data_IF_608283696416
#
_entry.id   IF_608283696416
#
_cell.length_a   1.000
_cell.length_b   1.000
_cell.length_c   1.000
_cell.angle_alpha   90.00
_cell.angle_beta   90.00
_cell.angle_gamma   90.00
#
_symmetry.space_group_name_H-M   'P 1'
#
loop_
_entity.id
_entity.type
_entity.pdbx_description
1 polymer ?
#
# COMPACT_ATOMS: atom_id res chain seq x y z
N UNK A 1 8.89 6.61 9.18
CA UNK A 1 9.73 5.44 8.38
C UNK A 1 10.90 6.02 7.69
N UNK A 2 11.83 5.45 6.92
CA UNK A 2 12.59 5.93 5.67
C UNK A 2 12.32 5.32 4.64
N UNK A 3 11.02 5.97 3.60
CA UNK A 3 10.57 5.94 2.58
C UNK A 3 12.46 5.30 1.45
N UNK A 4 12.95 6.21 1.74
CA UNK A 4 14.05 6.03 0.65
C UNK A 4 14.70 4.38 0.57
N UNK A 5 14.93 3.75 1.76
CA UNK A 5 14.99 2.99 2.11
C UNK A 5 14.01 1.66 1.03
N UNK A 6 12.51 1.92 1.99
CA UNK A 6 11.93 0.83 1.12
C UNK A 6 11.26 1.29 -0.39
N UNK A 7 11.41 2.28 -1.33
CA UNK A 7 11.84 2.42 -2.76
C UNK A 7 12.57 1.53 -3.10
N UNK A 8 13.95 1.52 -2.18
CA UNK A 8 14.94 0.73 -2.96
C UNK A 8 14.94 -0.63 -2.81
N UNK A 9 13.96 -1.00 -1.87
CA UNK A 9 13.74 -2.45 -1.52
C UNK A 9 12.77 -3.17 -1.96
N UNK A 10 11.52 -2.02 -2.44
CA UNK A 10 10.63 -2.24 -3.30
C UNK A 10 10.93 -2.44 -4.85
N UNK A 11 11.56 -1.32 -5.13
CA UNK A 11 12.40 -1.63 -7.23
C UNK A 11 13.10 -2.80 -7.03
N UNK A 12 14.20 -2.90 -6.11
CA UNK A 12 15.04 -4.40 -6.54
C UNK A 12 13.51 -5.52 -6.19
N UNK A 13 12.78 -5.80 -5.89
CA UNK A 13 11.80 -6.61 -5.72
C UNK A 13 11.14 -7.04 -6.97
N UNK A 14 10.40 -5.34 -7.68
CA UNK A 14 9.51 -5.42 -8.92
C UNK A 14 10.63 -6.16 -9.82
N UNK A 15 11.57 -5.19 -9.65
CA UNK A 15 12.77 -6.01 -10.77
C UNK A 15 13.26 -7.49 -11.02
N UNK A 16 12.93 -8.06 -9.60
CA UNK A 16 13.52 -9.30 -9.56
C UNK A 16 12.19 -10.40 -10.20
N UNK A 17 10.58 -10.14 -9.94
CA UNK A 17 9.18 -10.49 -10.57
C UNK A 17 9.41 -9.95 -11.96
N UNK A 18 9.53 -9.01 -12.05
CA UNK A 18 9.39 -8.63 -13.93
C UNK A 18 10.57 -9.69 -14.70
N UNK A 19 11.58 -9.42 -13.79
CA UNK A 19 12.86 -10.31 -14.70
C UNK A 19 12.25 -11.59 -14.62
N UNK A 20 12.22 -12.44 -14.15
CA UNK A 20 11.43 -13.62 -13.58
C UNK A 20 10.51 -13.63 -14.72
N UNK A 21 9.11 -13.49 -15.14
CA UNK A 21 8.12 -13.33 -15.26
C UNK A 21 8.02 -12.43 -16.99
N UNK A 22 9.65 -12.14 -17.52
CA UNK A 22 9.26 -11.63 -18.60
C UNK A 22 8.55 -10.61 -18.42
N UNK A 23 8.41 -9.29 -17.69
CA UNK A 23 7.35 -8.23 -17.83
C UNK A 23 8.01 -7.14 -18.00
N UNK A 24 9.53 -7.33 -18.55
CA UNK A 24 10.51 -6.06 -18.36
C UNK A 24 9.93 -4.92 -19.50
N UNK A 25 9.07 -5.13 -20.47
CA UNK A 25 8.59 -4.45 -21.28
C UNK A 25 7.16 -3.79 -21.27
N UNK A 26 6.45 -4.53 -20.12
CA UNK A 26 4.98 -4.04 -20.08
C UNK A 26 4.77 -3.55 -19.49
N UNK A 27 3.79 -2.98 -19.62
CA UNK A 27 3.28 -1.40 -18.83
C UNK A 27 2.13 -2.53 -17.53
N UNK A 28 2.67 -1.97 -16.73
CA UNK A 28 2.00 -2.84 -15.49
C UNK A 28 0.83 -1.85 -14.84
N UNK A 29 1.10 -0.70 -14.81
CA UNK A 29 0.42 0.22 -14.00
C UNK A 29 -1.12 -0.09 -14.17
N UNK A 30 -1.87 -0.46 -14.83
CA UNK A 30 -3.39 -0.80 -14.36
C UNK A 30 -3.02 -2.28 -13.73
N UNK A 31 -2.42 -3.12 -13.72
CA UNK A 31 -2.44 -4.34 -12.37
C UNK A 31 -2.05 -3.61 -11.37
N UNK A 32 -0.98 -2.99 -11.43
CA UNK A 32 -0.86 -2.17 -10.11
C UNK A 32 -1.64 -1.79 -9.42
N UNK A 33 -2.31 -0.98 -10.37
CA UNK A 33 -3.94 -0.37 -9.36
C UNK A 33 -4.57 -1.06 -8.77
N UNK A 34 -4.66 -2.48 -9.79
CA UNK A 34 -6.21 -3.13 -9.24
C UNK A 34 -5.66 -3.69 -8.09
N UNK A 35 -4.56 -4.49 -8.59
CA UNK A 35 -3.98 -4.90 -7.03
C UNK A 35 -3.92 -4.17 -5.26
N UNK A 36 -3.62 -2.57 -5.35
CA UNK A 36 -3.58 -2.25 -4.62
C UNK A 36 -5.19 -2.14 -4.03
N UNK A 37 -6.04 -2.08 -4.84
CA UNK A 37 -7.77 -2.06 -4.98
C UNK A 37 -8.12 -3.01 -4.46
N UNK A 38 -7.65 -4.34 -4.74
CA UNK A 38 -7.93 -5.79 -3.64
C UNK A 38 -7.14 -5.52 -2.14
N UNK A 39 -5.78 -5.07 -2.46
CA UNK A 39 -5.58 -5.10 -1.35
C UNK A 39 -5.96 -4.17 0.13
N UNK A 40 -6.20 -2.85 -0.48
CA UNK A 40 -7.26 -1.82 0.67
C UNK A 40 -8.35 -2.34 0.88
N UNK A 41 -9.27 -3.60 0.18
CA UNK A 41 -10.38 -4.27 0.60
C UNK A 41 -10.28 -5.51 1.42
N UNK A 42 -9.08 -6.20 1.06
CA UNK A 42 -8.63 -6.96 1.88
C UNK A 42 -8.45 -6.45 3.80
N UNK A 43 -7.26 -5.28 3.89
CA UNK A 43 -7.08 -4.48 4.67
C UNK A 43 -8.66 -4.06 5.52
N UNK A 44 -9.47 -3.58 4.71
CA UNK A 44 -11.17 -3.53 5.23
C UNK A 44 -11.48 -4.62 5.81
N UNK A 45 -11.65 -5.87 4.81
CA UNK A 45 -11.80 -7.16 5.30
C UNK A 45 -11.90 -7.14 7.11
N UNK A 46 -10.14 -7.22 7.05
CA UNK A 46 -9.76 -7.64 8.41
C UNK A 46 -10.35 -6.55 9.22
N UNK A 47 -10.03 -5.29 8.97
CA UNK A 47 -10.71 -4.63 10.53
C UNK A 47 -12.05 -4.32 10.81
N UNK A 48 -12.94 -5.19 9.88
CA UNK A 48 -14.18 -5.30 9.09
C UNK A 48 -15.23 -3.92 9.97
N UNK A 49 -14.98 -2.90 9.71
CA UNK A 49 -15.15 -1.58 10.48
C UNK A 49 -16.68 -1.50 9.79
N UNK A 50 -16.96 -1.92 8.25
CA UNK A 50 -17.96 -1.66 7.78
C UNK A 50 -19.45 -3.11 8.03
N UNK A 51 -18.66 -4.05 8.54
CA UNK A 51 -19.42 -5.22 8.98
C UNK A 51 -20.50 -5.20 10.05
N UNK A 52 -21.33 -3.36 10.16
CA UNK A 52 -22.62 -3.04 10.86
C UNK A 52 -23.66 -4.23 11.18
N UNK A 53 -23.80 -5.17 10.58
CA UNK A 53 -24.75 -6.56 10.75
C UNK A 53 -24.18 -7.87 11.79
N UNK A 54 -22.62 -7.39 11.89
CA UNK A 54 -21.88 -8.52 13.08
C UNK A 54 -20.89 -8.55 13.89
N UNK A 55 -21.33 -8.52 14.76
CA UNK A 55 -20.76 -8.48 16.45
C UNK A 55 -19.19 -9.47 16.23
N UNK A 56 -18.79 -9.93 15.52
CA UNK A 56 -17.11 -10.22 15.10
C UNK A 56 -16.40 -9.48 15.59
N UNK A 57 -15.35 -9.34 16.17
CA UNK A 57 -14.45 -8.00 16.30
C UNK A 57 -13.28 -8.41 14.97
N UNK A 58 -12.80 -7.24 14.77
CA UNK A 58 -11.65 -7.13 14.29
C UNK A 58 -10.49 -8.19 14.10
N UNK A 59 -9.95 -8.47 12.96
CA UNK A 59 -8.87 -9.67 13.25
C UNK A 59 -7.45 -8.95 14.28
N UNK A 60 -6.50 -9.73 14.74
CA UNK A 60 -5.46 -9.41 15.18
C UNK A 60 -4.49 -8.27 14.73
N UNK A 61 -4.20 -7.72 15.21
CA UNK A 61 -3.35 -6.72 14.88
C UNK A 61 -1.95 -6.99 14.31
N UNK A 62 -1.24 -7.65 14.13
CA UNK A 62 -0.44 -8.19 13.47
C UNK A 62 -1.00 -8.99 11.72
N UNK A 63 -2.20 -9.44 11.77
CA UNK A 63 -2.77 -9.49 10.59
C UNK A 63 -3.49 -8.27 9.64
N UNK A 64 -4.04 -7.22 10.52
CA UNK A 64 -3.82 -6.12 10.21
C UNK A 64 -3.16 -5.11 9.92
N UNK A 65 -1.90 -5.09 9.96
CA UNK A 65 -0.85 -4.65 9.73
C UNK A 65 0.11 -5.16 8.56
N UNK A 66 -0.01 -6.44 8.75
CA UNK A 66 -0.27 -7.20 7.22
C UNK A 66 -0.35 -6.67 5.77
N UNK A 67 -1.46 -6.99 6.00
CA UNK A 67 -2.42 -6.23 4.99
C UNK A 67 -2.53 -4.93 4.79
N UNK A 68 -2.05 -3.70 5.65
CA UNK A 68 -1.75 -2.30 5.55
C UNK A 68 -0.35 -2.43 4.73
N UNK A 69 0.24 -3.22 4.91
CA UNK A 69 2.12 -3.05 4.78
C UNK A 69 1.57 -3.68 3.16
N UNK A 70 0.84 -4.68 2.42
CA UNK A 70 0.52 -5.47 0.90
C UNK A 70 0.10 -3.73 0.42
N UNK A 71 -0.99 -2.97 0.91
CA UNK A 71 -0.97 -1.67 0.16
C UNK A 71 0.15 -0.99 0.07
N UNK A 72 1.40 -0.62 0.99
CA UNK A 72 2.50 0.08 0.71
C UNK A 72 3.26 -0.62 -0.64
N UNK A 73 3.26 -1.89 -0.52
CA UNK A 73 4.31 -2.45 -1.20
C UNK A 73 4.04 -1.44 -2.92
N UNK A 74 2.64 -2.05 -3.08
CA UNK A 74 2.28 -1.66 -4.55
C UNK A 74 2.08 0.25 -4.44
N UNK A 75 1.45 0.70 -3.55
CA UNK A 75 2.24 2.17 -3.33
C UNK A 75 3.59 2.51 -3.71
N UNK A 76 4.26 1.87 -3.43
CA UNK A 76 5.68 2.19 -3.90
C UNK A 76 5.99 1.92 -5.03
N UNK A 77 5.31 0.71 -5.65
CA UNK A 77 5.55 0.16 -6.74
C UNK A 77 4.90 1.40 -8.10
N UNK A 78 4.07 1.51 -7.48
CA UNK A 78 3.38 2.59 -8.45
C UNK A 78 4.03 3.98 -8.65
N UNK A 79 4.70 4.43 -7.41
CA UNK A 79 5.60 5.41 -7.46
C UNK A 79 6.79 5.07 -8.01
N UNK A 80 6.96 4.27 -8.22
CA UNK A 80 8.77 3.50 -9.20
C UNK A 80 8.17 3.57 -10.55
N UNK A 81 6.99 2.81 -10.73
CA UNK A 81 6.37 3.01 -11.93
C UNK A 81 5.98 4.33 -12.81
N UNK A 82 6.48 5.43 -11.98
CA UNK A 82 5.96 6.88 -12.70
C UNK A 82 7.08 7.37 -12.30
N UNK A 83 7.67 7.39 -11.93
CA UNK A 83 9.35 8.15 -11.87
C UNK A 83 9.26 8.84 -10.34
N UNK A 84 8.00 8.65 -9.27
CA UNK A 84 8.57 9.42 -8.30
C UNK A 84 8.58 9.20 -7.03
N UNK A 85 9.99 8.31 -7.08
CA UNK A 85 10.41 7.78 -5.70
C UNK A 85 11.09 8.58 -5.51
N UNK A 86 11.82 9.75 -6.15
CA UNK A 86 12.54 10.71 -5.26
C UNK A 86 12.18 12.07 -4.89
N UNK A 87 11.03 12.40 -4.48
CA UNK A 87 10.17 13.56 -4.35
C UNK A 87 9.06 13.22 -3.11
N UNK A 88 9.28 12.63 -2.06
CA UNK A 88 8.37 12.20 -1.12
C UNK A 88 8.46 13.54 -0.14
N UNK A 89 7.77 14.70 0.33
CA UNK A 89 7.36 15.22 1.24
C UNK A 89 5.88 15.14 1.18
N UNK A 90 5.38 14.09 1.99
CA UNK A 90 4.16 13.68 2.32
C UNK A 90 3.77 14.75 3.00
N UNK A 91 2.45 15.75 3.25
CA UNK A 91 1.91 16.92 4.00
C UNK A 91 1.55 16.16 5.16
N UNK A 92 1.94 17.23 6.37
CA UNK A 92 1.58 16.14 7.67
C UNK A 92 0.14 16.85 7.73
N UNK A 93 -0.52 15.90 7.92
CA UNK A 93 -2.25 15.59 8.18
C UNK A 93 -2.54 14.49 9.33
N UNK A 94 -3.93 15.32 9.84
CA UNK A 94 -4.72 14.44 10.81
C UNK A 94 -5.85 14.17 10.30
N UNK A 95 -6.60 13.26 10.23
CA UNK A 95 -7.77 13.00 9.40
C UNK A 95 -8.57 13.18 11.44
N UNK A 96 -9.77 13.39 10.73
CA UNK A 96 -10.94 13.30 12.22
C UNK A 96 -11.93 12.27 11.38
N UNK A 97 -11.71 11.58 10.49
CA UNK A 97 -12.81 10.87 9.28
C UNK A 97 -13.06 9.64 10.51
N UNK A 98 -14.11 8.89 9.85
CA UNK A 98 -14.15 7.83 10.97
C UNK A 98 -13.54 6.57 9.49
N UNK A 99 -12.96 5.05 10.35
CA UNK A 99 -12.00 4.58 9.84
C UNK A 99 -13.57 4.20 8.15
N UNK A 100 -14.54 4.19 8.32
CA UNK A 100 -15.19 3.83 6.72
C UNK A 100 -15.07 5.36 6.16
N UNK A 101 -15.09 6.37 6.70
CA UNK A 101 -15.36 7.41 5.56
C UNK A 101 -13.66 7.54 4.93
N UNK A 102 -12.72 7.26 6.12
CA UNK A 102 -11.21 6.88 5.05
C UNK A 102 -10.99 5.82 4.51
N UNK A 103 -11.22 4.61 4.78
CA UNK A 103 -11.59 3.46 3.42
C UNK A 103 -11.98 4.00 2.11
N UNK A 104 -13.45 5.00 2.26
CA UNK A 104 -13.72 5.39 0.92
C UNK A 104 -13.01 6.63 0.14
N UNK A 105 -12.84 7.47 1.28
CA UNK A 105 -11.70 8.07 0.61
C UNK A 105 -10.26 8.12 0.25
N UNK A 106 -9.78 6.70 0.85
CA UNK A 106 -8.76 6.69 0.00
C UNK A 106 -9.11 5.43 -1.25
N UNK A 107 -10.04 4.88 -1.64
CA UNK A 107 -10.87 4.44 -2.82
C UNK A 107 -10.72 5.42 -4.14
N UNK A 108 -11.48 6.84 -3.37
CA UNK A 108 -11.72 7.14 -4.83
C UNK A 108 -9.93 8.39 -5.00
N UNK A 109 -8.93 8.56 -4.17
CA UNK A 109 -7.68 9.03 -4.09
C UNK A 109 -7.46 7.93 -5.03
N UNK A 110 -7.18 6.36 -4.62
CA UNK A 110 -6.67 5.58 -5.81
C UNK A 110 -7.23 5.81 -7.23
N UNK A 111 -8.40 6.02 -7.11
CA UNK A 111 -8.96 6.33 -8.87
C UNK A 111 -8.46 7.40 -9.71
N UNK A 112 -8.76 8.49 -8.80
CA UNK A 112 -8.30 9.96 -8.99
C UNK A 112 -6.98 9.63 -9.48
N UNK A 113 -5.89 9.12 -8.84
CA UNK A 113 -4.36 8.98 -9.33
C UNK A 113 -4.04 8.24 -10.46
N UNK A 114 -5.01 6.94 -10.64
CA UNK A 114 -5.39 6.35 -12.33
C UNK A 114 -5.75 7.33 -12.99
N UNK A 115 -6.67 7.90 -13.09
CA UNK A 115 -7.02 8.86 -14.46
C UNK A 115 -5.76 9.60 -14.34
N UNK A 116 -5.54 10.42 -13.24
CA UNK A 116 -4.72 11.77 -13.47
C UNK A 116 -3.15 11.42 -13.50
N UNK A 117 -2.73 10.70 -13.11
CA UNK A 117 -1.16 10.60 -12.84
C UNK A 117 0.36 10.78 -12.82
N UNK A 118 -0.59 12.49 -11.72
CA UNK A 118 0.28 13.23 -11.35
C UNK A 118 0.81 13.07 -10.30
N UNK A 119 2.01 13.39 -9.93
CA UNK A 119 3.16 13.48 -8.52
C UNK A 119 1.87 14.02 -7.34
N UNK A 120 1.12 14.84 -7.91
CA UNK A 120 0.19 15.72 -7.06
C UNK A 120 -0.81 14.74 -6.25
N UNK A 121 -1.43 13.95 -7.33
CA UNK A 121 -2.51 12.66 -6.88
C UNK A 121 -1.83 11.36 -6.30
N UNK A 122 -0.96 11.09 -6.76
CA UNK A 122 -0.16 10.18 -6.45
C UNK A 122 0.33 10.56 -4.36
N UNK A 123 0.89 11.90 -4.06
CA UNK A 123 0.91 12.57 -2.75
C UNK A 123 -0.37 12.42 -2.25
N UNK A 124 -1.57 12.65 -2.50
CA UNK A 124 -2.57 12.66 -2.14
C UNK A 124 -3.22 11.29 -1.81
N UNK A 125 -3.61 10.63 -2.82
CA UNK A 125 -3.48 8.74 -2.44
C UNK A 125 -2.56 7.95 -1.48
N UNK A 126 -1.17 8.54 -1.43
CA UNK A 126 -0.26 8.24 -0.50
C UNK A 126 -0.40 8.79 0.85
N UNK A 127 -0.47 9.63 1.11
CA UNK A 127 -1.21 10.71 2.48
C UNK A 127 -2.10 10.09 3.26
N UNK A 128 -3.56 9.83 2.42
CA UNK A 128 -4.63 9.35 2.13
C UNK A 128 -4.31 8.06 3.03
N UNK A 129 -3.67 7.22 2.76
CA UNK A 129 -3.27 5.48 2.52
C UNK A 129 -2.86 5.60 4.33
N UNK A 130 -1.85 6.36 4.47
CA UNK A 130 -1.53 6.73 5.74
C UNK A 130 -1.88 7.03 6.73
N UNK A 131 -3.04 7.66 6.61
CA UNK A 131 -4.06 8.38 7.66
C UNK A 131 -5.18 6.81 7.76
N UNK A 132 -5.17 5.98 6.93
CA UNK A 132 -5.52 4.88 8.03
C UNK A 132 -4.80 4.01 9.22
N UNK A 133 -3.43 4.25 8.63
CA UNK A 133 -2.49 3.64 9.76
C UNK A 133 -3.04 4.45 11.06
N UNK A 134 -2.78 5.66 11.01
CA UNK A 134 -3.20 6.55 12.34
C UNK A 134 -4.38 6.25 13.02
N UNK A 135 -5.59 6.07 12.14
CA UNK A 135 -7.09 5.48 12.57
C UNK A 135 -6.75 3.97 13.25
N UNK A 136 -6.01 3.28 12.38
CA UNK A 136 -5.55 1.54 13.04
C UNK A 136 -4.69 1.87 14.73
N UNK A 137 -3.72 2.77 14.41
CA UNK A 137 -3.28 3.02 15.92
C UNK A 137 -1.89 2.51 15.45
N UNK A 138 -1.80 2.25 14.44
CA UNK A 138 0.10 1.96 14.00
C UNK A 138 0.66 2.85 14.11
N UNK A 139 2.21 2.76 14.15
CA UNK A 139 3.35 3.95 14.37
C UNK A 139 4.14 3.66 12.93
N UNK A 140 4.42 4.64 12.60
CA UNK A 140 6.00 4.80 12.13
C UNK A 140 6.73 3.14 11.84
N UNK A 141 7.39 3.05 13.04
CA UNK A 141 8.33 2.20 13.24
C UNK A 141 7.55 0.56 13.06
N UNK A 142 6.29 0.30 13.23
CA UNK A 142 5.68 -0.90 13.13
C UNK A 142 5.20 -1.33 11.44
N UNK A 143 5.17 -0.33 11.16
CA UNK A 143 4.78 -0.23 9.41
C UNK A 143 5.95 -0.85 9.14
N UNK A 144 6.93 0.01 8.96
CA UNK A 144 8.46 -0.04 8.43
C UNK A 144 8.96 -1.41 8.99
N UNK A 145 9.02 -1.61 9.77
CA UNK A 145 9.53 -3.34 10.20
C UNK A 145 8.32 -4.45 9.38
N UNK A 146 7.32 -4.58 9.49
CA UNK A 146 6.22 -5.42 9.04
C UNK A 146 6.66 -5.40 7.38
N UNK A 147 6.91 -4.10 6.76
CA UNK A 147 7.09 -4.01 5.23
C UNK A 147 8.41 -4.54 5.17
N UNK A 148 9.56 -4.85 6.25
CA UNK A 148 10.54 -5.12 5.42
C UNK A 148 10.59 -6.34 5.72
N UNK A 149 10.15 -7.23 6.61
CA UNK A 149 9.44 -8.54 7.04
C UNK A 149 8.79 -9.12 5.83
N UNK A 150 7.65 -8.24 5.35
CA UNK A 150 7.15 -9.06 3.96
C UNK A 150 7.61 -8.70 2.66
N UNK A 151 8.46 -8.10 2.92
CA UNK A 151 9.40 -8.20 1.85
C UNK A 151 10.32 -9.13 1.52
N UNK A 152 10.82 -9.30 2.78
CA UNK A 152 11.90 -10.58 2.77
C UNK A 152 11.21 -11.86 2.52
N UNK A 153 9.81 -12.07 2.85
CA UNK A 153 9.17 -13.08 2.75
C UNK A 153 8.70 -13.00 0.87
N UNK A 154 8.26 -12.12 0.48
CA UNK A 154 7.96 -11.87 -0.77
C UNK A 154 9.45 -12.13 -1.91
N UNK A 155 10.53 -12.17 -1.31
CA UNK A 155 11.71 -12.59 -2.10
C UNK A 155 11.38 -14.07 -2.03
N UNK A 156 11.15 -14.89 -0.40
CA UNK A 156 11.59 -16.16 -0.45
C UNK A 156 10.43 -16.97 -1.24
N UNK A 157 8.96 -16.29 -1.28
CA UNK A 157 7.87 -16.62 -2.33
C UNK A 157 8.71 -16.93 -4.00
N UNK A 158 9.42 -15.95 -4.15
CA UNK A 158 9.90 -15.75 -5.49
C UNK A 158 11.05 -17.06 -5.64
N UNK A 159 11.45 -17.26 -5.04
CA UNK A 159 12.67 -18.24 -4.31
C UNK A 159 12.19 -19.65 -5.15
N UNK A 160 11.05 -19.77 -4.73
CA UNK A 160 10.07 -21.29 -4.53
C UNK A 160 9.27 -21.10 -5.90
N UNK A 161 9.40 -20.39 -6.42
CA UNK A 161 8.87 -20.63 -7.57
C UNK A 161 7.35 -19.80 -8.11
N UNK A 162 6.72 -19.14 -6.87
CA UNK A 162 5.58 -18.42 -6.52
C UNK A 162 5.61 -17.49 -7.99
#
# INVERSE_FOLDING_TARGET
>A
MNFQKLFEMQKALDRHIESKHQLLDENLFDRKVLALLVELGELANETRCFKFWSLKPASPDKVVLEEFVDGIHFILSLGIECGFEHAIELPKSKTTASLNEQFLRVYQLIINFKQLRTFHHYQLMFQGYLELANLLGFTSEQIEQAYIEKNEVNYERQRQGY
#
